data_IF_472593612417
#
_entry.id   IF_472593612417
#
_cell.length_a   1.000
_cell.length_b   1.000
_cell.length_c   1.000
_cell.angle_alpha   90.00
_cell.angle_beta   90.00
_cell.angle_gamma   90.00
#
_symmetry.space_group_name_H-M   'P 1'
#
loop_
_entity.id
_entity.type
_entity.pdbx_description
1 polymer ?
#
# COMPACT_ATOMS: atom_id res chain seq x y z
N UNK A 1 11.19 -58.67 20.34
CA UNK A 1 11.06 -57.64 18.66
C UNK A 1 10.28 -56.25 19.22
N UNK A 2 10.77 -55.15 19.18
CA UNK A 2 10.35 -54.38 19.63
C UNK A 2 9.79 -53.30 18.29
N UNK A 3 7.93 -53.91 18.22
CA UNK A 3 7.02 -53.08 16.98
C UNK A 3 6.84 -51.67 17.56
N UNK A 4 8.00 -50.71 18.55
CA UNK A 4 7.84 -49.31 18.43
C UNK A 4 8.34 -48.51 17.60
N UNK A 5 9.53 -49.05 16.45
CA UNK A 5 10.13 -48.58 15.14
C UNK A 5 9.58 -47.94 13.96
N UNK A 6 7.91 -48.44 14.16
CA UNK A 6 7.28 -47.60 13.19
C UNK A 6 6.22 -46.42 13.40
N UNK A 7 5.99 -46.11 14.49
CA UNK A 7 5.50 -44.76 14.64
C UNK A 7 6.08 -43.68 15.47
N UNK A 8 7.50 -43.29 14.96
CA UNK A 8 8.71 -42.58 14.92
C UNK A 8 9.04 -42.22 14.00
N UNK A 9 8.37 -41.46 12.79
CA UNK A 9 8.74 -40.37 11.78
C UNK A 9 7.55 -39.18 11.66
N UNK A 10 7.33 -38.57 13.46
CA UNK A 10 8.13 -37.35 13.50
C UNK A 10 8.92 -36.77 12.32
N UNK A 11 8.20 -36.53 10.75
CA UNK A 11 8.73 -35.66 10.24
C UNK A 11 7.60 -34.39 10.57
N UNK A 12 7.69 -33.93 11.55
CA UNK A 12 8.72 -32.70 11.49
C UNK A 12 8.50 -31.72 10.85
N UNK A 13 7.33 -31.11 10.57
CA UNK A 13 6.66 -29.73 10.96
C UNK A 13 7.63 -29.05 9.86
N UNK A 14 8.01 -29.31 8.75
CA UNK A 14 8.43 -28.12 7.78
C UNK A 14 8.54 -29.33 6.41
N UNK A 15 7.10 -29.17 5.87
CA UNK A 15 6.61 -28.92 4.48
C UNK A 15 7.11 -27.78 4.26
N UNK A 16 8.49 -27.12 3.52
CA UNK A 16 8.27 -25.91 3.31
C UNK A 16 7.32 -24.49 3.38
N UNK A 17 7.39 -23.84 4.22
CA UNK A 17 6.11 -23.17 4.83
C UNK A 17 5.71 -22.44 3.54
N UNK A 18 5.46 -22.20 2.37
CA UNK A 18 5.31 -21.57 1.42
C UNK A 18 5.32 -20.26 2.02
N UNK A 19 6.04 -19.27 2.21
CA UNK A 19 6.41 -17.93 2.01
C UNK A 19 5.10 -17.57 0.79
N UNK A 20 4.05 -17.07 1.29
CA UNK A 20 3.02 -16.90 0.60
C UNK A 20 2.78 -15.83 0.24
N UNK A 21 3.32 -15.03 0.90
CA UNK A 21 3.80 -13.54 1.39
C UNK A 21 4.69 -12.93 0.00
N UNK A 22 6.02 -14.12 0.02
CA UNK A 22 7.06 -13.79 -0.54
C UNK A 22 6.81 -13.82 -2.38
N UNK A 23 6.13 -15.01 -2.44
CA UNK A 23 5.09 -15.35 -3.63
C UNK A 23 4.46 -14.71 -4.06
N UNK A 24 3.57 -13.81 -2.93
CA UNK A 24 2.36 -13.04 -3.92
C UNK A 24 3.30 -11.47 -4.13
N UNK A 25 4.05 -11.23 -3.27
CA UNK A 25 5.05 -9.98 -4.02
C UNK A 25 5.69 -10.25 -5.64
N UNK A 26 6.00 -11.48 -5.57
CA UNK A 26 6.89 -12.06 -6.56
C UNK A 26 5.67 -12.09 -7.83
N UNK A 27 4.67 -12.86 -7.32
CA UNK A 27 3.33 -12.64 -8.76
C UNK A 27 3.20 -11.50 -9.09
N UNK A 28 3.10 -10.88 -8.03
CA UNK A 28 2.44 -8.85 -8.11
C UNK A 28 3.48 -8.00 -9.09
N UNK A 29 5.02 -8.11 -8.66
CA UNK A 29 5.54 -8.06 -9.43
C UNK A 29 5.76 -8.19 -10.85
N UNK A 30 5.42 -9.75 -11.61
CA UNK A 30 5.11 -10.37 -12.97
C UNK A 30 3.97 -9.59 -13.50
N UNK A 31 3.03 -9.12 -12.64
CA UNK A 31 1.51 -8.71 -12.93
C UNK A 31 0.83 -9.68 -13.08
N UNK A 32 0.90 -11.02 -12.56
CA UNK A 32 0.18 -12.04 -12.37
C UNK A 32 -0.74 -11.76 -11.11
N UNK A 33 -1.49 -10.44 -11.38
CA UNK A 33 -2.62 -10.02 -9.84
C UNK A 33 -3.69 -11.26 -9.09
N UNK A 34 -3.85 -11.98 -10.29
CA UNK A 34 -5.35 -12.74 -8.91
C UNK A 34 -4.25 -13.57 -8.79
N UNK A 35 -3.41 -14.20 -9.33
CA UNK A 35 -2.51 -15.29 -8.55
C UNK A 35 -1.86 -14.47 -7.10
N UNK A 36 -1.60 -13.23 -7.40
CA UNK A 36 -0.80 -12.68 -6.45
C UNK A 36 -1.97 -12.57 -5.11
N UNK A 37 -3.17 -12.04 -5.56
CA UNK A 37 -4.09 -11.85 -4.62
C UNK A 37 -4.28 -13.44 -3.85
N UNK A 38 -4.29 -14.71 -4.77
CA UNK A 38 -4.62 -15.72 -3.90
C UNK A 38 -3.83 -16.27 -3.40
N UNK A 39 -2.31 -16.18 -3.44
CA UNK A 39 -0.99 -16.42 -2.56
C UNK A 39 -1.44 -15.26 -1.10
N UNK A 40 -1.75 -14.15 -1.15
CA UNK A 40 -1.68 -13.41 0.00
C UNK A 40 -3.13 -13.22 0.89
N UNK A 41 -3.74 -13.71 0.37
CA UNK A 41 -5.26 -14.29 0.65
C UNK A 41 -5.05 -15.76 1.79
N UNK A 42 -4.06 -16.42 1.03
CA UNK A 42 -2.74 -17.51 1.90
C UNK A 42 -2.07 -17.29 3.11
N UNK A 43 -1.40 -16.23 3.04
CA UNK A 43 -0.57 -15.79 3.79
C UNK A 43 -1.65 -14.82 5.10
N UNK A 44 -2.64 -14.32 4.87
CA UNK A 44 -3.96 -13.96 5.44
C UNK A 44 -4.42 -15.03 6.41
N UNK A 45 -4.38 -16.61 5.94
CA UNK A 45 -4.99 -17.78 6.92
C UNK A 45 -3.89 -17.81 8.07
N UNK A 46 -2.89 -17.66 7.57
CA UNK A 46 -1.49 -17.76 8.59
C UNK A 46 -1.32 -16.66 9.16
N UNK A 47 -1.26 -15.12 9.10
CA UNK A 47 -1.64 -14.47 9.53
C UNK A 47 -2.64 -13.08 9.52
N UNK A 48 -3.74 -13.55 10.08
CA UNK A 48 -5.05 -12.81 9.81
C UNK A 48 -4.92 -11.18 9.65
N UNK A 49 -4.27 -10.60 10.43
CA UNK A 49 -4.05 -9.35 10.60
C UNK A 49 -2.67 -8.69 10.16
N UNK A 50 -1.71 -9.43 9.68
CA UNK A 50 -0.52 -8.97 8.48
C UNK A 50 -0.93 -8.23 7.71
N UNK A 51 -0.95 -6.44 8.63
CA UNK A 51 -1.25 -5.41 8.13
C UNK A 51 -0.21 -4.81 6.56
N UNK A 52 1.18 -5.87 6.42
CA UNK A 52 1.75 -5.77 4.97
C UNK A 52 1.32 -6.57 3.46
N UNK A 53 0.56 -7.74 4.29
CA UNK A 53 0.12 -8.47 3.53
C UNK A 53 -1.43 -7.51 2.74
N UNK A 54 -2.16 -7.20 3.46
CA UNK A 54 -3.51 -6.70 3.37
C UNK A 54 -2.90 -5.03 2.47
N UNK A 55 -1.94 -4.41 2.79
CA UNK A 55 -1.47 -3.44 2.20
C UNK A 55 -1.07 -3.62 0.62
N UNK A 56 -0.30 -4.54 0.17
CA UNK A 56 -0.16 -5.51 -0.97
C UNK A 56 -1.01 -5.59 -1.81
N UNK A 57 -2.25 -6.34 -0.90
CA UNK A 57 -3.39 -6.86 -1.15
C UNK A 57 -4.57 -5.45 -2.18
N UNK A 58 -4.31 -4.55 -1.30
CA UNK A 58 -4.85 -2.95 -1.64
C UNK A 58 -4.32 -2.40 -2.85
N UNK A 59 -2.73 -2.32 -2.97
CA UNK A 59 -1.98 -1.75 -4.10
C UNK A 59 -2.53 -3.20 -5.15
N UNK A 60 -2.75 -4.03 -5.48
CA UNK A 60 -2.85 -5.18 -6.24
C UNK A 60 -4.47 -4.80 -6.53
N UNK A 61 -5.16 -4.89 -5.48
CA UNK A 61 -6.30 -4.19 -6.07
C UNK A 61 -6.52 -2.73 -7.14
N UNK A 62 -6.01 -2.29 -6.62
CA UNK A 62 -5.64 -0.41 -7.40
C UNK A 62 -4.92 -0.70 -8.43
N UNK A 63 -4.18 -1.43 -8.71
CA UNK A 63 -3.58 -2.01 -10.07
C UNK A 63 -4.16 -2.51 -11.01
N UNK A 64 -5.51 -3.19 -10.79
CA UNK A 64 -6.32 -3.89 -11.66
C UNK A 64 -8.17 -3.30 -11.68
N UNK A 65 -7.66 -2.25 -10.97
CA UNK A 65 -9.11 -1.27 -11.26
C UNK A 65 -10.32 -1.67 -10.41
N UNK A 66 -9.89 -2.50 -9.16
CA UNK A 66 -11.03 -2.92 -7.76
C UNK A 66 -11.13 -1.58 -6.97
N UNK A 67 -11.71 -0.34 -7.57
CA UNK A 67 -11.12 0.77 -6.21
C UNK A 67 -11.75 0.39 -5.25
N UNK A 68 -13.34 0.14 -5.14
CA UNK A 68 -13.50 -0.32 -4.11
C UNK A 68 -13.03 -1.33 -2.93
N UNK A 69 -12.66 -2.17 -3.59
CA UNK A 69 -11.74 -3.79 -2.94
C UNK A 69 -11.11 -2.84 -2.31
N UNK A 70 -9.81 -2.11 -3.38
CA UNK A 70 -8.77 -1.54 -2.54
C UNK A 70 -9.02 -0.30 -1.59
N UNK A 71 -10.11 0.63 -1.55
CA UNK A 71 -10.33 1.17 -0.37
C UNK A 71 -11.01 0.81 0.94
N UNK A 72 -11.79 0.24 0.46
CA UNK A 72 -12.11 -1.15 2.04
C UNK A 72 -11.15 -1.84 2.41
N UNK A 73 -9.56 -2.12 1.78
CA UNK A 73 -8.70 -3.17 2.02
C UNK A 73 -7.67 -1.59 2.83
N UNK A 74 -7.52 -0.30 2.39
CA UNK A 74 -6.52 0.95 2.99
C UNK A 74 -7.20 1.19 4.25
N UNK A 75 -8.73 2.14 4.50
CA UNK A 75 -9.48 1.76 4.95
C UNK A 75 -9.05 0.24 6.49
N UNK A 76 -8.99 -0.80 6.29
CA UNK A 76 -8.60 -1.60 7.16
C UNK A 76 -7.40 -2.06 7.77
N UNK A 77 -6.55 -1.50 6.83
CA UNK A 77 -4.73 -1.08 7.40
C UNK A 77 -4.77 0.24 8.25
N UNK A 78 -5.57 0.85 8.18
CA UNK A 78 -5.89 2.19 8.56
C UNK A 78 -6.15 2.09 9.90
N UNK A 79 -7.66 1.71 9.78
CA UNK A 79 -8.39 1.08 11.30
C UNK A 79 -7.26 0.25 12.16
N UNK A 80 -6.38 -0.39 11.70
CA UNK A 80 -5.63 -0.89 13.21
C UNK A 80 -4.26 0.13 13.33
N UNK A 81 -4.11 0.67 12.18
CA UNK A 81 -2.59 1.23 12.09
C UNK A 81 -2.48 2.84 11.16
N UNK A 82 -3.25 3.66 12.08
CA UNK A 82 -3.28 5.04 11.47
C UNK A 82 -2.42 6.18 10.63
N UNK A 83 -1.14 5.59 10.97
CA UNK A 83 -0.28 5.93 10.87
C UNK A 83 0.73 5.60 9.42
N UNK A 84 0.03 4.75 8.78
CA UNK A 84 0.78 3.89 7.87
C UNK A 84 0.85 4.95 6.51
N UNK A 85 1.95 5.19 6.32
CA UNK A 85 1.99 6.20 5.07
C UNK A 85 1.41 5.26 3.48
N UNK A 86 1.64 4.41 3.26
CA UNK A 86 1.65 3.49 2.27
C UNK A 86 0.24 3.95 1.72
N UNK A 87 -0.77 3.43 3.36
CA UNK A 87 -2.21 3.57 3.21
C UNK A 87 -2.95 4.67 2.69
N UNK A 88 -2.32 5.48 3.39
CA UNK A 88 -2.60 6.73 3.14
C UNK A 88 -2.38 7.17 1.42
N UNK A 89 -1.60 7.38 1.38
CA UNK A 89 -0.98 7.50 -0.21
C UNK A 89 -1.91 6.94 -1.19
N UNK A 90 -2.40 5.25 -0.91
CA UNK A 90 -3.34 4.78 -1.70
C UNK A 90 -4.38 5.33 -1.70
N UNK A 91 -4.88 5.24 -0.57
CA UNK A 91 -6.14 6.09 -0.42
C UNK A 91 -6.72 7.01 -0.81
N UNK A 92 -5.65 8.38 -0.71
CA UNK A 92 -5.79 9.70 -1.43
C UNK A 92 -5.33 9.52 -2.88
N UNK A 93 -4.54 8.62 -3.51
CA UNK A 93 -4.60 8.18 -4.94
C UNK A 93 -5.65 8.14 -5.69
N UNK A 94 -7.14 6.91 -4.88
CA UNK A 94 -8.08 6.14 -5.74
C UNK A 94 -8.77 6.94 -5.37
N UNK A 95 -9.04 8.15 -4.04
CA UNK A 95 -10.13 9.17 -3.58
C UNK A 95 -10.44 10.75 -5.11
N UNK A 96 -8.86 11.05 -5.34
CA UNK A 96 -8.50 11.87 -6.46
C UNK A 96 -9.41 11.35 -7.67
N UNK A 97 -8.75 9.72 -7.93
CA UNK A 97 -9.46 9.31 -9.42
C UNK A 97 -11.11 9.60 -8.94
N UNK A 98 -11.61 8.94 -8.10
CA UNK A 98 -13.08 9.57 -7.46
C UNK A 98 -13.97 10.82 -7.59
N UNK A 99 -12.79 12.70 -7.85
CA UNK A 99 -13.25 13.30 -7.61
C UNK A 99 -13.37 13.57 -6.33
N UNK A 100 -13.15 13.21 -5.25
CA UNK A 100 -13.34 12.82 -3.85
C UNK A 100 -11.87 13.81 -3.15
N UNK A 101 -12.07 15.37 -3.91
CA UNK A 101 -10.85 15.79 -3.41
C UNK A 101 -10.18 16.27 -2.30
N UNK A 102 -11.75 16.60 -1.29
CA UNK A 102 -11.47 17.03 0.34
C UNK A 102 -11.10 15.54 1.08
N UNK A 103 -11.52 14.41 0.55
CA UNK A 103 -11.25 13.26 1.39
C UNK A 103 -9.63 12.64 0.94
N UNK A 104 -9.50 13.31 -0.41
CA UNK A 104 -8.08 13.00 -0.72
C UNK A 104 -7.24 13.58 -0.04
N UNK A 105 -7.35 14.99 -0.25
CA UNK A 105 -6.57 16.20 -0.01
C UNK A 105 -6.14 15.52 2.02
N UNK A 106 -7.12 15.13 2.79
CA UNK A 106 -6.84 14.67 3.72
C UNK A 106 -5.71 13.54 4.31
N UNK A 107 -6.49 12.94 3.18
CA UNK A 107 -5.03 11.36 2.93
C UNK A 107 -3.46 11.56 2.61
N UNK A 108 -3.77 12.85 1.69
CA UNK A 108 -2.38 13.00 1.61
C UNK A 108 -1.48 14.01 2.30
N UNK A 109 -2.47 14.79 3.02
CA UNK A 109 -1.83 14.94 4.35
C UNK A 109 -1.00 14.28 5.25
N UNK A 110 -1.68 13.31 6.34
CA UNK A 110 -0.99 12.62 6.54
C UNK A 110 -0.21 11.73 6.53
N UNK A 111 -0.38 11.69 5.06
CA UNK A 111 0.82 10.61 4.35
C UNK A 111 2.02 11.34 4.62
N UNK A 112 1.77 12.70 4.27
CA UNK A 112 3.11 13.39 4.40
C UNK A 112 3.65 14.16 6.19
N UNK A 113 2.31 14.24 6.77
CA UNK A 113 2.99 14.15 7.99
C UNK A 113 3.81 12.64 8.95
N UNK A 114 3.31 11.76 8.57
CA UNK A 114 3.90 10.87 8.79
C UNK A 114 5.22 10.52 8.25
N UNK A 115 6.03 11.53 7.36
CA UNK A 115 7.42 11.11 7.12
C UNK A 115 7.92 9.89 6.26
N UNK A 116 6.93 9.48 5.42
CA UNK A 116 7.49 8.10 4.54
C UNK A 116 9.20 8.24 3.81
N UNK A 117 9.50 7.21 4.78
CA UNK A 117 11.37 7.11 4.51
C UNK A 117 11.44 5.85 3.82
N UNK A 118 10.05 5.33 3.27
CA UNK A 118 10.94 3.63 2.14
C UNK A 118 11.35 4.49 0.72
N UNK A 119 12.24 3.50 0.24
CA UNK A 119 12.85 3.77 -1.21
C UNK A 119 11.84 4.15 -2.11
N UNK A 120 12.34 5.09 -2.86
CA UNK A 120 10.82 5.41 -4.02
C UNK A 120 10.08 6.13 -2.82
N UNK A 121 9.58 6.12 -1.78
CA UNK A 121 8.72 7.36 -1.40
C UNK A 121 8.78 8.70 -2.37
N UNK A 122 9.62 9.17 -2.68
CA UNK A 122 10.27 10.70 -2.92
C UNK A 122 9.49 10.76 -4.03
N UNK A 123 8.96 9.98 -5.17
CA UNK A 123 7.95 10.58 -5.72
C UNK A 123 6.42 10.30 -5.76
N UNK A 124 6.28 9.74 -4.73
CA UNK A 124 4.62 9.53 -4.13
C UNK A 124 4.81 11.46 -3.26
N UNK A 125 6.08 11.07 -2.22
CA UNK A 125 5.69 12.62 -1.69
C UNK A 125 5.54 14.05 -2.46
N UNK A 126 6.78 14.04 -3.69
CA UNK A 126 6.46 15.10 -4.82
C UNK A 126 4.61 15.17 -5.52
N UNK A 127 3.95 13.84 -5.58
CA UNK A 127 2.84 13.94 -5.80
C UNK A 127 2.32 14.55 -5.02
N UNK A 128 2.15 13.83 -3.51
CA UNK A 128 1.35 14.69 -2.67
C UNK A 128 1.06 16.12 -2.39
N UNK A 129 2.66 16.18 -2.44
CA UNK A 129 2.39 18.11 -2.45
C UNK A 129 1.95 18.99 -3.42
N UNK A 130 2.61 18.31 -4.36
CA UNK A 130 2.11 18.68 -6.09
C UNK A 130 0.03 19.08 -5.95
N UNK A 131 -0.50 17.98 -5.28
CA UNK A 131 -1.66 17.87 -5.69
C UNK A 131 -2.08 18.65 -4.59
N UNK A 132 -1.72 18.76 -3.30
CA UNK A 132 -2.13 19.35 -2.33
C UNK A 132 -2.42 21.06 -2.58
N UNK A 133 -1.08 21.58 -3.22
CA UNK A 133 -0.84 22.80 -3.46
C UNK A 133 -1.67 23.20 -4.74
N UNK A 134 -2.37 22.43 -5.50
CA UNK A 134 -3.38 22.75 -6.72
C UNK A 134 -4.73 22.28 -6.27
N UNK A 135 -4.95 21.29 -5.10
CA UNK A 135 -6.52 21.97 -4.46
C UNK A 135 -6.72 22.87 -3.82
N UNK A 136 -5.39 23.22 -2.92
CA UNK A 136 -5.57 24.38 -2.25
C UNK A 136 -6.04 25.69 -3.23
N UNK A 137 -5.50 25.94 -4.41
CA UNK A 137 -5.47 26.90 -5.43
C UNK A 137 -3.82 27.75 -5.22
N UNK A 138 -3.11 27.10 -4.75
CA UNK A 138 -1.50 27.47 -4.31
C UNK A 138 -1.13 26.83 -6.20
N UNK A 139 -1.27 27.80 -7.22
CA UNK A 139 -0.43 27.59 -8.38
C UNK A 139 0.84 27.30 -7.87
N UNK A 140 1.80 26.58 -8.75
CA UNK A 140 2.86 26.24 -8.43
C UNK A 140 3.46 27.38 -8.28
N UNK A 141 4.41 27.59 -7.32
CA UNK A 141 5.51 28.90 -7.08
C UNK A 141 5.85 29.58 -8.19
N UNK A 142 4.80 30.77 -8.01
CA UNK A 142 5.37 31.69 -9.31
C UNK A 142 6.94 32.34 -8.19
N UNK A 143 7.90 31.77 -8.47
CA UNK A 143 9.18 32.31 -8.20
C UNK A 143 9.18 33.39 -8.81
N UNK A 144 8.57 34.63 -7.96
CA UNK A 144 8.03 35.99 -7.94
C UNK A 144 9.85 36.51 -8.56
N UNK A 145 9.70 36.79 -10.02
CA UNK A 145 10.67 37.63 -10.96
C UNK A 145 9.68 38.98 -10.90
N UNK A 146 10.02 40.25 -9.39
CA UNK A 146 9.67 41.02 -9.45
C UNK A 146 9.42 42.23 -11.06
N UNK A 147 8.25 42.49 -11.46
CA UNK A 147 8.50 43.53 -12.49
C UNK A 147 9.85 44.54 -12.17
N UNK A 148 10.44 44.70 -12.51
CA UNK A 148 11.54 45.65 -12.53
C UNK A 148 11.07 46.89 -13.47
N UNK A 149 9.87 47.61 -12.95
CA UNK A 149 9.80 48.78 -12.93
C UNK A 149 10.67 50.23 -12.97
N UNK A 150 11.07 50.76 -13.41
CA UNK A 150 11.39 52.06 -13.17
C UNK A 150 13.22 52.24 -13.41
N UNK A 151 13.74 52.63 -14.39
CA UNK A 151 13.81 54.02 -15.10
C UNK A 151 14.20 54.03 -16.63
#
# INVERSE_FOLDING_TARGET
>A
MNWWRFWNSGDDESRDRLDYYAEGVELARKERFHEALTSFRLALRERPRDLSTLEQMAVVYTRIGMTDEALRTYGRVLDEAPDRPAAHYGAGYLLLNRGLEEEAARHLEAFLEARPSEPGAERHVRHARETLARLRGEGPEDSGTEPDGSD
#
